data_IF_933536454864
#
_entry.id   IF_933536454864
#
_cell.length_a   1.000
_cell.length_b   1.000
_cell.length_c   1.000
_cell.angle_alpha   90.00
_cell.angle_beta   90.00
_cell.angle_gamma   90.00
#
_symmetry.space_group_name_H-M   'P 1'
#
loop_
_entity.id
_entity.type
_entity.pdbx_description
1 polymer ?
#
# COMPACT_ATOMS: atom_id res chain seq x y z
N UNK A 1 -7.07 -13.02 13.58
CA UNK A 1 -7.99 -14.50 13.43
C UNK A 1 -8.97 -14.35 12.83
N UNK A 2 -9.19 -15.02 11.18
CA UNK A 2 -10.29 -14.70 10.35
C UNK A 2 -11.97 -15.09 11.45
N UNK A 3 -12.99 -14.76 10.82
CA UNK A 3 -13.77 -15.28 11.53
C UNK A 3 -14.68 -16.16 10.68
N UNK A 4 -15.37 -16.85 11.70
CA UNK A 4 -16.52 -17.74 10.81
C UNK A 4 -17.35 -17.51 9.81
N UNK A 5 -18.26 -17.80 9.06
CA UNK A 5 -19.58 -18.29 8.58
C UNK A 5 -20.60 -17.53 9.31
N UNK A 6 -20.41 -17.93 10.69
CA UNK A 6 -21.65 -17.65 11.70
C UNK A 6 -21.36 -16.37 11.95
N UNK A 7 -20.08 -15.87 12.68
CA UNK A 7 -19.89 -14.26 12.94
C UNK A 7 -19.67 -13.94 12.19
N UNK A 8 -19.69 -13.48 10.85
CA UNK A 8 -19.72 -12.91 9.71
C UNK A 8 -21.15 -12.73 9.10
N UNK A 9 -22.04 -13.41 9.53
CA UNK A 9 -23.10 -13.11 9.54
C UNK A 9 -24.25 -12.31 10.54
N UNK A 10 -23.47 -12.40 12.23
CA UNK A 10 -24.02 -11.06 13.15
C UNK A 10 -23.26 -10.29 12.84
N UNK A 11 -22.38 -9.77 12.34
CA UNK A 11 -21.36 -8.54 12.08
C UNK A 11 -21.75 -8.18 10.87
N UNK A 12 -22.33 -8.60 10.42
CA UNK A 12 -22.37 -7.89 8.83
C UNK A 12 -22.70 -6.42 8.50
N UNK A 13 -22.71 -5.43 9.50
CA UNK A 13 -23.08 -4.14 9.16
C UNK A 13 -21.57 -3.73 10.35
N UNK A 14 -20.68 -4.41 10.72
CA UNK A 14 -19.09 -4.14 11.03
C UNK A 14 -18.31 -3.69 10.14
N UNK A 15 -17.40 -2.77 9.98
CA UNK A 15 -16.38 -2.35 9.55
C UNK A 15 -15.78 -3.99 8.67
N UNK A 16 -15.61 -4.37 7.27
CA UNK A 16 -14.58 -4.73 6.54
C UNK A 16 -13.02 -4.31 6.79
N UNK A 17 -12.29 -5.28 7.42
CA UNK A 17 -10.97 -5.45 7.96
C UNK A 17 -10.28 -6.63 7.46
N UNK A 18 -9.32 -6.03 6.55
CA UNK A 18 -8.33 -7.73 6.23
C UNK A 18 -7.85 -8.51 7.32
N UNK A 19 -7.65 -9.97 7.57
CA UNK A 19 -7.35 -10.15 8.76
C UNK A 19 -5.46 -10.83 8.37
N UNK A 20 -5.12 -11.08 7.14
CA UNK A 20 -3.87 -11.09 6.65
C UNK A 20 -4.17 -10.40 5.14
N UNK A 21 -2.54 -10.89 4.61
CA UNK A 21 -2.46 -10.40 3.17
C UNK A 21 -3.07 -10.96 2.46
N UNK A 22 -3.36 -10.20 1.41
CA UNK A 22 -4.52 -11.33 0.35
C UNK A 22 -3.92 -10.43 -1.46
N UNK A 23 -3.32 -11.44 -2.17
CA UNK A 23 -3.23 -10.53 -3.21
C UNK A 23 -4.10 -10.36 -4.39
N UNK A 24 -3.86 -9.67 -4.99
CA UNK A 24 -4.79 -9.03 -6.13
C UNK A 24 -5.68 -9.97 -7.01
N UNK A 25 -6.95 -9.52 -7.37
CA UNK A 25 -7.92 -11.37 -7.76
C UNK A 25 -8.17 -12.36 -6.93
N UNK A 26 -8.00 -12.40 -5.35
CA UNK A 26 -8.82 -12.79 -4.19
C UNK A 26 -10.56 -12.68 -4.29
N UNK A 27 -11.21 -13.33 -3.95
CA UNK A 27 -12.67 -13.40 -3.45
C UNK A 27 -12.80 -13.34 -2.32
N UNK A 28 -13.21 -12.26 -1.63
CA UNK A 28 -13.46 -12.28 -0.26
C UNK A 28 -14.48 -13.15 0.53
N UNK A 29 -13.63 -13.80 1.42
CA UNK A 29 -15.00 -14.98 2.15
C UNK A 29 -14.41 -14.26 3.48
N UNK A 30 -15.91 -14.85 4.36
CA UNK A 30 -15.24 -15.20 5.83
C UNK A 30 -14.13 -15.14 6.42
N UNK A 31 -13.23 -15.68 6.21
CA UNK A 31 -11.66 -16.13 6.20
C UNK A 31 -11.02 -15.17 5.91
N UNK A 32 -11.19 -14.24 5.34
CA UNK A 32 -10.34 -12.98 5.06
C UNK A 32 -10.69 -11.28 5.52
N UNK A 33 -11.58 -12.03 6.30
CA UNK A 33 -11.87 -10.97 7.26
C UNK A 33 -11.81 -10.64 8.83
N UNK A 34 -10.87 -9.78 9.59
CA UNK A 34 -11.13 -9.99 10.69
C UNK A 34 -12.30 -9.79 11.86
N UNK A 35 -11.70 -10.34 13.05
CA UNK A 35 -13.13 -9.69 14.22
C UNK A 35 -13.44 -9.05 14.40
N UNK A 36 -14.76 -8.09 14.63
CA UNK A 36 -14.98 -7.01 14.45
C UNK A 36 -14.71 -6.62 15.84
N UNK A 37 -14.63 -7.99 17.30
CA UNK A 37 -15.08 -7.99 18.68
C UNK A 37 -13.30 -7.23 18.47
N UNK A 38 -12.31 -7.51 18.06
CA UNK A 38 -11.01 -6.83 18.80
C UNK A 38 -10.60 -5.71 18.28
N UNK A 39 -11.79 -4.97 17.30
CA UNK A 39 -11.60 -3.79 16.92
C UNK A 39 -10.70 -2.68 17.78
N UNK A 40 -11.59 -2.75 18.69
CA UNK A 40 -11.67 -1.57 19.84
C UNK A 40 -9.87 -1.58 20.37
N UNK A 41 -9.98 -2.83 20.67
CA UNK A 41 -8.15 -3.06 21.38
C UNK A 41 -7.52 -2.17 20.34
N UNK A 42 -7.57 -3.24 18.91
CA UNK A 42 -6.84 -2.83 17.77
C UNK A 42 -6.97 -0.95 17.02
N UNK A 43 -7.72 -0.18 17.68
CA UNK A 43 -7.76 0.96 18.01
C UNK A 43 -7.26 1.66 18.67
N UNK A 44 -7.37 1.20 19.76
CA UNK A 44 -7.05 1.68 21.18
C UNK A 44 -5.44 1.80 21.37
N UNK A 45 -4.77 0.67 21.07
CA UNK A 45 -3.44 0.43 20.66
C UNK A 45 -2.21 1.23 19.67
N UNK A 46 -3.17 1.83 18.64
CA UNK A 46 -3.06 2.71 17.82
C UNK A 46 -2.52 1.86 16.62
N UNK A 47 -3.02 0.79 16.48
CA UNK A 47 -2.48 -0.79 15.35
C UNK A 47 -3.53 -0.24 13.88
N UNK A 48 -4.66 -0.20 14.14
CA UNK A 48 -5.82 -0.16 13.09
C UNK A 48 -6.09 1.37 13.36
N UNK A 49 -6.91 1.96 12.20
CA UNK A 49 -7.31 3.13 11.87
C UNK A 49 -8.50 2.46 11.27
N UNK A 50 -9.63 2.60 11.56
CA UNK A 50 -10.73 2.75 10.62
C UNK A 50 -11.43 3.65 10.04
N UNK A 51 -11.17 4.35 8.62
CA UNK A 51 -11.46 4.63 7.84
C UNK A 51 -13.30 5.37 8.00
N UNK A 52 -14.00 6.56 7.78
CA UNK A 52 -15.56 6.66 7.62
C UNK A 52 -15.89 6.05 6.01
N UNK A 53 -15.20 5.79 5.07
CA UNK A 53 -15.01 4.97 3.68
C UNK A 53 -15.07 3.30 3.97
N UNK A 54 -14.49 2.87 5.23
CA UNK A 54 -15.08 1.67 5.13
C UNK A 54 -15.82 0.90 4.65
N UNK A 55 -15.84 -0.14 3.89
CA UNK A 55 -17.09 -1.08 3.84
C UNK A 55 -17.69 -1.96 4.79
N UNK A 56 -18.64 -2.56 4.40
CA UNK A 56 -19.42 -3.35 5.55
C UNK A 56 -19.15 -4.57 5.04
N UNK A 57 -19.22 -5.37 6.82
CA UNK A 57 -18.89 -7.52 6.17
C UNK A 57 -19.61 -7.61 4.65
N UNK A 58 -20.81 -7.30 4.71
CA UNK A 58 -21.78 -7.64 4.08
C UNK A 58 -21.63 -7.32 2.82
N UNK A 59 -20.64 -6.22 2.44
CA UNK A 59 -20.88 -5.35 0.83
C UNK A 59 -19.60 -5.81 0.27
N UNK A 60 -18.67 -6.52 1.01
CA UNK A 60 -17.45 -7.09 0.30
C UNK A 60 -17.60 -8.44 0.59
N UNK A 61 -18.44 -9.05 0.85
CA UNK A 61 -18.58 -10.66 1.11
C UNK A 61 -18.50 -11.02 -0.77
N UNK A 62 -18.09 -12.01 -1.20
CA UNK A 62 -18.01 -12.50 -2.33
C UNK A 62 -17.19 -11.78 -3.57
N UNK A 63 -17.18 -10.13 -3.13
CA UNK A 63 -16.57 -9.14 -4.09
C UNK A 63 -14.61 -9.02 -4.36
N UNK A 64 -14.39 -9.27 -5.04
CA UNK A 64 -12.98 -9.30 -5.80
C UNK A 64 -11.74 -8.53 -5.41
N UNK A 65 -10.74 -8.39 -4.66
CA UNK A 65 -9.77 -7.55 -4.40
C UNK A 65 -8.99 -7.18 -6.08
N UNK A 66 -9.13 -5.65 -5.96
CA UNK A 66 -8.56 -5.21 -7.28
C UNK A 66 -6.70 -5.00 -6.92
N UNK A 67 -6.56 -4.86 -5.53
CA UNK A 67 -5.16 -4.18 -5.56
C UNK A 67 -4.77 -5.79 -4.13
N UNK A 68 -3.76 -5.59 -3.64
CA UNK A 68 -2.74 -6.75 -3.05
C UNK A 68 -3.07 -6.06 -1.49
N UNK A 69 -4.06 -6.35 -0.60
CA UNK A 69 -3.99 -5.39 0.32
C UNK A 69 -2.87 -6.29 1.66
N UNK A 70 -2.58 -5.48 2.71
CA UNK A 70 -1.61 -6.00 3.74
C UNK A 70 -2.74 -6.16 4.87
N UNK A 71 -2.41 -6.91 5.66
CA UNK A 71 -3.22 -7.48 7.47
C UNK A 71 -3.53 -6.08 7.27
N UNK A 72 -4.70 -6.14 8.95
CA UNK A 72 -5.36 -5.31 9.37
C UNK A 72 -5.80 -3.76 8.55
N UNK A 73 -5.71 -3.93 7.10
CA UNK A 73 -6.21 -2.97 5.74
C UNK A 73 -7.77 -2.82 5.89
N UNK A 74 -8.69 -1.68 6.37
CA UNK A 74 -9.72 -1.38 6.45
C UNK A 74 -9.84 -1.49 4.60
N UNK A 75 -10.80 -2.67 4.29
CA UNK A 75 -11.50 -2.42 2.75
C UNK A 75 -12.40 -1.29 2.27
N UNK A 76 -11.89 -0.54 1.28
CA UNK A 76 -12.75 0.66 1.12
C UNK A 76 -13.52 0.19 -0.61
N UNK A 77 -14.04 1.17 -1.39
CA UNK A 77 -14.28 0.75 -2.64
C UNK A 77 -13.01 0.68 -3.82
N UNK A 78 -12.25 1.41 -3.57
CA UNK A 78 -11.13 1.20 -4.19
C UNK A 78 -10.40 0.41 -4.51
N UNK A 79 -10.41 -0.48 -3.42
CA UNK A 79 -9.25 -1.99 -3.38
C UNK A 79 -10.38 -3.39 -3.80
N UNK A 80 -12.13 -3.16 -3.72
CA UNK A 80 -12.54 -4.11 -4.47
C UNK A 80 -13.15 -4.09 -5.56
N UNK A 81 -13.41 -4.57 -6.75
CA UNK A 81 -14.08 -5.12 -7.36
C UNK A 81 -15.46 -5.09 -7.24
N UNK A 82 -16.73 -4.97 -7.95
CA UNK A 82 -18.07 -5.60 -7.27
C UNK A 82 -18.48 -5.68 -5.91
N UNK A 83 -18.47 -4.53 -5.53
CA UNK A 83 -19.66 -4.46 -4.26
C UNK A 83 -21.04 -5.42 -4.37
N UNK A 84 -20.96 -6.41 -3.64
CA UNK A 84 -22.62 -6.54 -3.66
C UNK A 84 -23.81 -5.44 -2.96
N UNK A 85 -24.19 -4.20 -3.79
CA UNK A 85 -25.11 -3.18 -3.38
C UNK A 85 -26.13 -3.83 -3.01
N UNK A 86 -27.02 -3.87 -2.19
CA UNK A 86 -28.31 -4.90 -1.93
C UNK A 86 -29.60 -4.23 -2.77
N UNK A 87 -29.16 -4.06 -4.18
CA UNK A 87 -30.72 -3.72 -5.19
C UNK A 87 -30.37 -4.79 -6.53
N UNK A 88 -31.16 -5.39 -6.72
CA UNK A 88 -31.61 -6.16 -7.96
C UNK A 88 -31.54 -7.97 -7.20
N UNK A 89 -31.96 -8.18 -6.81
CA UNK A 89 -31.99 -9.89 -6.89
C UNK A 89 -33.77 -10.13 -6.68
N UNK A 90 -34.32 -10.08 -8.48
CA UNK A 90 -35.53 -10.64 -8.93
C UNK A 90 -35.16 -11.41 -10.57
N UNK A 91 -34.61 -12.84 -10.52
CA UNK A 91 -34.47 -13.70 -11.73
C UNK A 91 -33.70 -13.22 -12.49
N UNK A 92 -33.15 -14.50 -12.48
CA UNK A 92 -32.21 -15.17 -13.34
C UNK A 92 -33.51 -15.61 -14.64
N UNK A 93 -33.35 -16.08 -15.83
CA UNK A 93 -32.88 -16.41 -16.89
C UNK A 93 -32.99 -15.95 -17.80
N UNK A 94 -32.10 -16.24 -19.24
CA UNK A 94 -31.29 -15.79 -20.21
C UNK A 94 -31.52 -14.89 -21.81
N UNK A 95 -31.01 -14.66 -22.30
CA UNK A 95 -30.67 -14.87 -24.21
C UNK A 95 -29.86 -13.72 -24.49
N UNK A 96 -29.22 -13.85 -25.40
CA UNK A 96 -28.92 -13.37 -26.67
C UNK A 96 -27.83 -12.04 -26.84
N UNK A 97 -26.48 -12.59 -27.51
CA UNK A 97 -25.42 -11.32 -27.60
C UNK A 97 -26.43 -9.84 -28.53
N UNK A 98 -25.55 -9.07 -28.92
CA UNK A 98 -25.59 -8.75 -29.89
C UNK A 98 -24.65 -6.73 -29.33
N UNK A 99 -23.56 -7.45 -30.20
CA UNK A 99 -22.41 -5.90 -31.01
C UNK A 99 -22.11 -4.61 -29.93
N UNK A 100 -20.78 -4.46 -30.00
CA UNK A 100 -20.11 -3.40 -29.96
C UNK A 100 -20.45 -2.25 -31.06
N UNK A 101 -20.47 -0.95 -31.10
CA UNK A 101 -19.36 0.09 -31.55
C UNK A 101 -18.79 1.34 -30.98
N UNK A 102 -17.69 1.09 -30.97
CA UNK A 102 -16.83 2.52 -30.25
C UNK A 102 -17.66 3.20 -30.50
N UNK A 103 -17.42 4.73 -29.62
CA UNK A 103 -16.54 6.02 -29.85
C UNK A 103 -16.31 6.89 -29.24
N UNK A 104 -14.69 7.59 -29.13
CA UNK A 104 -14.36 8.76 -28.03
C UNK A 104 -14.63 10.03 -29.18
N UNK A 105 -15.15 10.86 -27.92
CA UNK A 105 -14.92 12.33 -28.38
C UNK A 105 -14.03 13.22 -27.18
N UNK A 106 -13.03 13.49 -27.44
CA UNK A 106 -12.04 14.59 -27.02
C UNK A 106 -12.46 15.82 -27.89
N UNK A 107 -12.87 17.24 -27.58
CA UNK A 107 -12.98 18.24 -28.68
C UNK A 107 -12.25 19.44 -27.55
N UNK A 108 -11.33 19.35 -29.08
CA UNK A 108 -10.27 20.65 -29.04
C UNK A 108 -10.49 21.72 -29.60
N UNK A 109 -10.89 23.39 -28.66
CA UNK A 109 -11.00 24.52 -29.27
C UNK A 109 -9.34 25.17 -29.33
N UNK A 110 -8.58 25.75 -30.18
CA UNK A 110 -7.52 26.40 -30.35
C UNK A 110 -7.63 27.54 -29.70
N UNK A 111 -6.77 28.22 -29.63
CA UNK A 111 -6.01 29.66 -29.47
C UNK A 111 -6.42 30.80 -29.81
N UNK A 112 -6.32 31.92 -28.52
CA UNK A 112 -5.94 33.06 -28.36
C UNK A 112 -5.42 33.42 -27.32
N UNK A 113 -4.01 33.90 -27.77
CA UNK A 113 -3.14 34.76 -26.40
C UNK A 113 -3.05 34.02 -24.81
N UNK A 114 -1.71 33.57 -25.33
CA UNK A 114 -0.06 33.10 -24.04
C UNK A 114 -0.85 32.07 -23.21
N UNK A 115 -2.27 31.88 -23.18
CA UNK A 115 -2.14 30.57 -22.20
C UNK A 115 -2.81 29.48 -22.72
N UNK A 116 -2.41 28.09 -22.12
CA UNK A 116 -3.72 26.77 -22.57
C UNK A 116 -4.52 26.83 -21.21
N UNK A 117 -5.59 26.92 -21.75
CA UNK A 117 -7.10 26.69 -20.74
C UNK A 117 -7.42 25.35 -20.68
N UNK A 118 -7.41 24.74 -19.97
CA UNK A 118 -8.16 23.36 -20.04
C UNK A 118 -9.50 23.38 -18.92
N UNK A 119 -10.28 23.08 -19.36
CA UNK A 119 -11.98 23.22 -18.27
C UNK A 119 -12.28 21.61 -18.26
N UNK A 120 -12.21 21.60 -17.19
CA UNK A 120 -12.58 20.66 -16.40
C UNK A 120 -14.13 20.21 -15.37
N UNK A 121 -14.87 19.69 -16.04
CA UNK A 121 -16.39 19.78 -15.53
C UNK A 121 -17.13 18.82 -14.37
N UNK A 122 -16.66 17.95 -14.31
CA UNK A 122 -16.61 17.00 -13.31
C UNK A 122 -16.11 16.84 -12.03
N UNK A 123 -15.93 17.99 -11.49
CA UNK A 123 -15.41 17.86 -10.13
C UNK A 123 -14.93 19.26 -9.20
N UNK A 124 -16.45 20.23 -9.99
CA UNK A 124 -16.48 21.83 -9.80
C UNK A 124 -15.46 22.59 -9.99
N UNK A 125 -15.97 23.03 -11.89
CA UNK A 125 -15.48 24.14 -12.23
C UNK A 125 -14.44 24.64 -11.80
N UNK A 126 -13.06 23.78 -12.58
CA UNK A 126 -11.59 24.07 -12.62
C UNK A 126 -11.11 24.32 -14.05
N UNK A 127 -10.61 25.96 -13.82
CA UNK A 127 -9.85 26.07 -14.89
C UNK A 127 -8.83 26.17 -14.62
N UNK A 128 -8.19 25.70 -15.61
CA UNK A 128 -6.37 25.99 -15.39
C UNK A 128 -5.52 26.16 -16.48
N UNK A 129 -5.02 27.73 -16.19
CA UNK A 129 -4.50 28.48 -16.96
C UNK A 129 -2.64 27.85 -16.82
N UNK A 130 -2.28 27.47 -17.78
CA UNK A 130 -1.28 27.47 -17.96
C UNK A 130 -0.13 28.71 -18.79
N UNK A 131 0.15 29.46 -18.86
CA UNK A 131 1.30 30.40 -19.51
C UNK A 131 2.27 29.79 -20.39
N UNK A 132 2.60 29.74 -21.46
CA UNK A 132 3.21 28.94 -21.87
C UNK A 132 4.14 30.55 -22.66
N UNK A 133 5.45 30.45 -22.06
CA UNK A 133 6.48 31.11 -21.56
C UNK A 133 7.67 30.35 -22.54
N UNK A 134 7.64 31.41 -23.46
CA UNK A 134 9.15 31.85 -24.38
C UNK A 134 10.03 31.91 -24.10
N UNK A 135 11.09 31.19 -23.41
CA UNK A 135 12.63 31.00 -23.69
C UNK A 135 13.04 32.24 -23.69
N UNK A 136 14.23 32.44 -22.61
CA UNK A 136 15.04 33.31 -22.34
C UNK A 136 16.66 32.67 -22.79
N UNK A 137 17.97 33.70 -23.52
CA UNK A 137 18.41 34.47 -24.04
C UNK A 137 19.00 34.54 -25.07
N UNK A 138 18.99 35.74 -25.62
CA UNK A 138 20.72 35.82 -25.95
C UNK A 138 21.40 37.19 -25.84
N UNK A 139 22.62 37.55 -25.81
CA UNK A 139 23.59 38.49 -25.19
C UNK A 139 23.59 39.40 -26.39
N UNK A 140 23.74 41.58 -25.78
CA UNK A 140 24.43 41.86 -26.14
C UNK A 140 24.54 42.87 -25.38
N UNK A 141 25.52 43.50 -24.55
CA UNK A 141 26.17 45.08 -23.94
C UNK A 141 26.52 46.03 -25.15
N UNK A 142 25.94 47.60 -24.74
CA UNK A 142 27.00 47.89 -24.14
C UNK A 142 26.91 49.66 -23.47
N UNK A 143 27.34 49.55 -21.73
CA UNK A 143 27.61 50.55 -21.55
C UNK A 143 27.20 51.97 -20.80
N UNK A 144 26.67 52.09 -19.27
CA UNK A 144 27.34 53.22 -19.09
C UNK A 144 27.69 52.81 -17.65
N UNK A 145 28.99 53.68 -16.89
CA UNK A 145 29.68 53.19 -15.62
C UNK A 145 29.40 54.54 -14.89
N UNK A 146 30.04 54.61 -13.28
CA UNK A 146 29.74 53.97 -12.10
C UNK A 146 29.27 55.00 -11.34
N UNK A 147 28.72 54.51 -9.97
CA UNK A 147 28.89 55.47 -8.70
C UNK A 147 28.48 54.13 -7.84
N UNK A 148 29.70 53.88 -6.90
CA UNK A 148 29.61 53.81 -5.33
C UNK A 148 30.65 54.72 -4.73
N UNK A 149 30.31 55.61 -3.42
CA UNK A 149 29.77 54.09 -2.21
C UNK A 149 28.98 55.33 -1.18
N UNK A 150 28.44 54.70 -0.05
CA UNK A 150 28.45 55.37 1.43
C UNK A 150 27.77 54.08 2.34
N UNK A 151 28.40 53.41 2.70
CA UNK A 151 27.90 52.88 4.32
C UNK A 151 27.93 54.33 5.22
N UNK A 152 26.41 54.35 6.50
CA UNK A 152 27.19 53.78 7.94
C UNK A 152 26.38 53.64 8.74
N UNK A 153 26.87 53.15 9.59
CA UNK A 153 26.43 52.23 10.82
C UNK A 153 24.99 52.23 11.69
N UNK A 154 24.59 51.61 12.34
CA UNK A 154 23.63 51.55 13.04
C UNK A 154 22.24 52.29 13.52
N UNK A 155 21.22 51.28 14.03
CA UNK A 155 20.46 51.90 14.84
C UNK A 155 19.48 50.44 15.73
N UNK A 156 19.75 50.45 16.78
CA UNK A 156 18.90 49.47 17.35
C UNK A 156 17.31 49.76 17.30
N UNK A 157 16.54 49.03 16.68
CA UNK A 157 15.12 49.45 17.09
C UNK A 157 14.53 47.88 17.17
N UNK A 158 13.32 47.43 18.15
CA UNK A 158 12.97 46.40 18.85
C UNK A 158 11.38 46.35 18.05
N UNK A 159 11.12 45.26 17.81
CA UNK A 159 9.60 44.78 17.59
C UNK A 159 9.11 44.52 16.09
N UNK A 160 8.87 43.05 16.08
CA UNK A 160 7.96 42.32 14.90
C UNK A 160 8.42 41.44 14.26
N UNK A 161 7.54 39.99 14.37
CA UNK A 161 7.54 38.90 14.21
C UNK A 161 8.54 37.84 13.85
N UNK A 162 8.94 36.60 15.47
CA UNK A 162 8.90 35.79 15.17
C UNK A 162 8.82 34.46 14.11
N UNK A 163 9.04 35.05 12.90
CA UNK A 163 9.12 33.80 11.81
C UNK A 163 9.06 32.43 12.10
N UNK A 164 7.90 31.29 11.60
CA UNK A 164 7.90 29.91 12.37
C UNK A 164 9.25 29.53 12.00
N UNK A 165 9.94 28.93 12.66
CA UNK A 165 11.32 27.88 11.82
C UNK A 165 10.66 26.99 11.79
N UNK A 166 10.14 26.41 10.30
CA UNK A 166 9.55 25.14 9.83
C UNK A 166 10.97 24.60 9.83
N UNK A 167 11.05 23.63 11.06
CA UNK A 167 11.76 22.61 11.34
C UNK A 167 11.61 21.92 9.85
N UNK A 168 12.41 21.67 8.95
CA UNK A 168 12.42 21.03 8.19
C UNK A 168 12.27 18.96 9.19
N UNK A 169 10.92 18.70 8.58
CA UNK A 169 10.64 17.36 9.17
C UNK A 169 11.96 16.68 8.47
N UNK A 170 12.79 16.28 9.54
CA UNK A 170 14.01 15.29 9.48
C UNK A 170 13.12 13.78 9.54
N UNK A 171 13.46 13.06 8.55
CA UNK A 171 12.95 11.55 8.66
C UNK A 171 14.03 11.09 8.98
N UNK A 172 13.66 10.60 10.30
CA UNK A 172 15.11 10.28 10.71
C UNK A 172 15.14 8.66 10.69
N UNK A 173 14.19 7.81 9.87
CA UNK A 173 14.49 6.31 9.34
C UNK A 173 13.15 6.42 8.25
N UNK A 174 13.49 5.56 7.23
CA UNK A 174 12.25 5.29 6.39
C UNK A 174 12.20 3.73 6.05
N UNK A 175 11.09 2.67 6.81
CA UNK A 175 11.15 1.71 6.58
C UNK A 175 10.75 1.43 5.03
N UNK A 176 11.55 0.63 4.86
CA UNK A 176 10.85 0.37 3.31
C UNK A 176 10.52 -1.48 3.08
N UNK A 177 9.15 -1.92 3.09
CA UNK A 177 9.38 -3.33 3.03
C UNK A 177 9.62 -3.86 1.61
N UNK A 178 10.11 -4.58 1.17
CA UNK A 178 10.13 -5.35 -0.35
C UNK A 178 9.31 -6.64 0.36
N UNK A 179 8.76 -7.03 -0.92
CA UNK A 179 7.82 -8.78 -0.95
C UNK A 179 8.33 -9.44 -1.58
N UNK A 180 8.62 -10.82 -1.67
CA UNK A 180 8.98 -11.50 -2.90
C UNK A 180 7.99 -12.82 -3.08
N UNK A 181 7.34 -12.88 -3.70
CA UNK A 181 6.53 -13.97 -3.91
C UNK A 181 7.20 -15.75 -4.04
N UNK A 182 7.05 -16.31 -3.72
CA UNK A 182 7.85 -17.72 -3.56
C UNK A 182 6.54 -19.15 -3.87
N UNK A 183 7.14 -19.56 -4.55
CA UNK A 183 5.59 -20.91 -4.98
C UNK A 183 6.55 -22.15 -5.00
N UNK A 184 7.82 -21.97 -4.64
CA UNK A 184 8.61 -23.40 -4.34
C UNK A 184 9.54 -22.81 -3.44
N UNK A 185 10.46 -24.10 -2.73
CA UNK A 185 11.21 -23.95 -1.57
C UNK A 185 12.34 -25.39 -2.13
N UNK A 186 13.53 -24.90 -2.65
CA UNK A 186 14.18 -26.72 -2.62
C UNK A 186 15.52 -25.84 -1.34
N UNK A 187 16.25 -27.41 -1.14
CA UNK A 187 18.02 -27.22 -0.73
C UNK A 187 18.56 -26.99 -1.86
N UNK A 188 20.20 -26.39 -1.31
CA UNK A 188 20.53 -26.04 -2.15
C UNK A 188 22.48 -25.62 -1.70
N UNK A 189 23.29 -25.34 -2.10
CA UNK A 189 24.35 -25.00 -2.15
C UNK A 189 24.12 -23.70 -1.30
N UNK A 190 23.79 -22.89 -1.61
CA UNK A 190 23.47 -21.60 -0.98
C UNK A 190 22.26 -20.68 -0.84
N UNK A 191 21.81 -19.67 0.11
CA UNK A 191 20.47 -19.29 0.52
C UNK A 191 20.56 -18.02 -0.58
N UNK A 192 18.80 -18.28 -1.62
CA UNK A 192 19.44 -17.37 -2.11
C UNK A 192 17.64 -17.08 -3.05
N UNK A 193 17.06 -16.21 -3.47
CA UNK A 193 16.36 -16.44 -4.64
C UNK A 193 16.18 -16.45 -5.86
N UNK A 194 16.04 -17.08 -6.66
CA UNK A 194 16.14 -16.96 -7.94
C UNK A 194 14.43 -17.09 -8.52
N UNK A 195 14.01 -16.22 -9.09
CA UNK A 195 12.49 -15.69 -9.80
C UNK A 195 11.71 -15.90 -7.96
N UNK A 196 10.98 -17.16 -8.32
CA UNK A 196 9.59 -17.43 -7.52
C UNK A 196 10.47 -18.76 -6.75
N UNK A 197 11.70 -19.16 -6.89
CA UNK A 197 11.57 -20.12 -5.86
C UNK A 197 13.23 -19.12 -5.13
N UNK A 198 12.89 -20.09 -3.41
CA UNK A 198 13.92 -19.96 -2.78
C UNK A 198 14.75 -21.05 -2.38
N UNK A 199 15.77 -21.03 -2.46
CA UNK A 199 17.14 -21.86 -1.92
C UNK A 199 17.38 -21.39 -0.54
N UNK A 200 17.54 -22.54 0.23
CA UNK A 200 17.98 -23.25 1.36
C UNK A 200 19.50 -23.88 1.72
N UNK A 201 19.92 -23.16 1.82
CA UNK A 201 21.43 -23.70 2.21
C UNK A 201 21.47 -25.56 3.04
N UNK A 202 22.13 -26.15 2.71
CA UNK A 202 21.56 -27.19 3.53
C UNK A 202 22.66 -27.67 5.08
N UNK A 203 23.43 -26.46 5.25
CA UNK A 203 24.01 -26.69 6.40
C UNK A 203 23.59 -25.92 7.59
N UNK A 204 22.15 -24.87 6.91
CA UNK A 204 21.69 -24.05 7.70
C UNK A 204 21.52 -24.56 9.64
N UNK A 205 21.33 -25.94 9.86
CA UNK A 205 20.82 -25.96 10.49
C UNK A 205 22.14 -26.32 12.19
N UNK A 206 23.42 -26.74 11.38
CA UNK A 206 24.66 -26.68 11.86
C UNK A 206 25.12 -25.02 12.47
N UNK A 207 24.86 -24.01 11.92
CA UNK A 207 24.63 -22.66 12.26
C UNK A 207 23.52 -22.27 13.39
N UNK A 208 22.46 -22.82 12.99
CA UNK A 208 21.32 -22.54 13.97
C UNK A 208 21.27 -23.26 15.50
N UNK A 209 22.26 -24.34 15.58
CA UNK A 209 22.32 -24.66 17.09
C UNK A 209 23.53 -24.04 17.57
N UNK A 210 24.18 -23.19 16.99
CA UNK A 210 25.21 -22.69 17.64
C UNK A 210 24.49 -21.09 17.93
N UNK A 211 23.47 -20.70 17.51
CA UNK A 211 22.62 -19.16 18.32
C UNK A 211 22.61 -19.14 19.50
N UNK A 212 22.36 -20.08 20.11
CA UNK A 212 21.35 -20.32 21.42
C UNK A 212 22.03 -21.58 22.16
N UNK A 213 23.30 -21.69 23.01
CA UNK A 213 23.40 -22.90 24.27
C UNK A 213 22.45 -23.78 24.61
N UNK A 214 21.22 -23.43 24.56
CA UNK A 214 19.59 -24.50 25.01
C UNK A 214 19.59 -25.05 24.04
N UNK A 215 19.68 -24.98 22.66
CA UNK A 215 19.56 -25.62 21.21
C UNK A 215 19.82 -27.03 21.33
N UNK A 216 19.41 -28.31 21.62
CA UNK A 216 20.63 -29.12 21.91
C UNK A 216 20.25 -29.97 19.94
N UNK A 217 19.25 -29.89 19.31
CA UNK A 217 19.76 -30.38 17.85
C UNK A 217 18.41 -29.43 17.52
N UNK A 218 18.34 -29.13 16.20
CA UNK A 218 17.40 -28.54 14.66
C UNK A 218 17.03 -29.23 13.76
N UNK A 219 16.33 -30.00 13.39
CA UNK A 219 15.89 -30.86 11.97
C UNK A 219 14.93 -29.76 11.39
N UNK A 220 15.66 -29.62 10.22
CA UNK A 220 14.32 -28.97 9.37
C UNK A 220 14.51 -29.70 8.11
N UNK A 221 12.81 -29.55 7.81
CA UNK A 221 11.77 -30.35 6.73
C UNK A 221 11.38 -29.40 5.92
N UNK A 222 11.11 -29.26 4.60
CA UNK A 222 10.13 -28.62 3.83
C UNK A 222 8.51 -29.29 3.43
N UNK A 223 8.07 -28.77 4.28
CA UNK A 223 6.31 -29.01 3.81
C UNK A 223 6.11 -28.55 2.22
N UNK A 224 5.88 -29.23 1.71
CA UNK A 224 5.25 -29.51 0.31
C UNK A 224 3.80 -28.77 0.44
N UNK A 225 2.57 -28.39 -0.56
CA UNK A 225 1.38 -28.20 -0.78
C UNK A 225 0.91 -29.84 -0.83
N UNK A 226 1.66 -30.76 -1.62
CA UNK A 226 0.93 -31.95 -1.28
C UNK A 226 0.89 -33.15 0.00
N UNK A 227 1.66 -32.31 1.16
CA UNK A 227 2.31 -32.79 2.15
C UNK A 227 1.34 -31.51 3.07
N UNK A 228 0.58 -31.42 2.82
CA UNK A 228 -0.26 -30.21 4.17
C UNK A 228 -1.10 -31.46 5.00
N UNK A 229 -1.31 -32.21 4.48
CA UNK A 229 -1.95 -33.67 5.28
C UNK A 229 -1.59 -33.89 6.42
N UNK A 230 -0.07 -33.95 6.13
CA UNK A 230 0.79 -34.76 7.64
C UNK A 230 0.64 -34.24 8.47
N UNK A 231 0.52 -34.81 9.67
CA UNK A 231 0.46 -34.24 11.45
C UNK A 231 1.83 -33.91 11.38
N UNK A 232 1.92 -32.42 12.01
CA UNK A 232 2.92 -32.16 12.36
C UNK A 232 2.55 -31.39 14.25
N UNK A 233 3.39 -31.44 14.64
CA UNK A 233 3.04 -31.12 16.46
C UNK A 233 3.04 -29.44 16.73
N UNK A 234 3.35 -28.90 15.34
CA UNK A 234 2.89 -27.52 15.76
C UNK A 234 1.97 -26.88 16.38
N UNK A 235 2.15 -26.16 17.65
CA UNK A 235 1.34 -25.66 18.05
C UNK A 235 0.90 -23.80 17.88
N UNK A 236 1.14 -23.51 16.24
CA UNK A 236 0.44 -22.78 16.18
C UNK A 236 1.61 -21.58 16.04
N UNK A 237 2.76 -21.36 15.77
CA UNK A 237 3.25 -20.16 14.70
C UNK A 237 3.66 -20.48 13.52
N UNK A 238 3.05 -19.61 12.54
CA UNK A 238 3.19 -19.91 10.93
C UNK A 238 3.91 -18.44 11.02
N UNK A 239 5.17 -18.42 10.81
CA UNK A 239 5.43 -16.71 11.06
C UNK A 239 6.29 -16.86 9.06
N UNK A 240 6.28 -15.66 8.51
CA UNK A 240 6.18 -15.22 7.11
C UNK A 240 7.94 -15.33 7.15
N UNK A 241 8.76 -15.55 6.21
CA UNK A 241 10.08 -15.21 6.54
C UNK A 241 10.32 -14.24 5.91
N UNK A 242 10.64 -13.00 7.17
CA UNK A 242 11.05 -11.92 7.12
C UNK A 242 13.16 -11.65 7.44
N UNK A 243 13.52 -10.99 6.11
CA UNK A 243 14.70 -10.81 6.30
C UNK A 243 14.77 -8.93 6.35
N UNK A 244 16.15 -9.10 6.77
CA UNK A 244 16.92 -7.14 6.84
C UNK A 244 17.86 -7.43 5.79
N UNK A 245 18.11 -6.29 4.88
CA UNK A 245 18.15 -6.28 3.63
C UNK A 245 19.76 -5.89 4.30
N UNK A 246 19.87 -5.29 5.34
CA UNK A 246 21.31 -4.52 6.04
C UNK A 246 21.33 -4.98 6.96
N UNK A 247 22.60 -5.43 8.32
CA UNK A 247 22.64 -5.44 9.72
C UNK A 247 21.86 -6.64 10.18
N UNK A 248 21.54 -6.27 11.88
CA UNK A 248 21.02 -7.39 12.09
C UNK A 248 19.41 -7.63 12.82
N UNK A 249 18.54 -8.26 12.67
CA UNK A 249 17.46 -8.89 12.84
C UNK A 249 16.77 -8.44 14.52
N UNK A 250 16.23 -7.40 14.43
CA UNK A 250 15.42 -6.96 15.64
C UNK A 250 16.33 -5.36 15.92
N UNK A 251 17.27 -5.34 15.31
CA UNK A 251 18.24 -3.64 15.48
C UNK A 251 17.40 -2.72 14.34
N UNK A 252 16.72 -1.82 14.62
CA UNK A 252 16.14 -0.41 13.94
C UNK A 252 16.13 1.01 14.50
#
# INVERSE_FOLDING_TARGET
MSITHETAKEHAKDPAVSCCRFEAGTVIGPSNLEDPQIFSDLTDSGLLTIPANCLTIDQVLGATLIKTVDALTPLTAEVIAGTVSKKDQISAAPTAMTQMPATATATATAAKEGFLRIHIGEGKDILLEIPMGITAPPVTVPLVTPVTPATPASTISTDGAVAPVYAEEKVVRKLIKKHYKINKVLLGTETKIEGTTLFIREDICKDAVKIDPLVVSIKFEIINPADYGKYSETFMDVQPIAVKEEGELGHG
#
